data_IF_373297438506
#
_entry.id   IF_373297438506
#
_cell.length_a   1.000
_cell.length_b   1.000
_cell.length_c   1.000
_cell.angle_alpha   90.00
_cell.angle_beta   90.00
_cell.angle_gamma   90.00
#
_symmetry.space_group_name_H-M   'P 1'
#
loop_
_entity.id
_entity.type
_entity.pdbx_description
1 polymer ?
#
# COMPACT_ATOMS: atom_id res chain seq x y z
N UNK A 1 -8.74 -19.79 -5.76
CA UNK A 1 -7.25 -19.13 -6.47
C UNK A 1 -7.46 -17.73 -5.67
N UNK A 2 -6.18 -17.64 -5.17
CA UNK A 2 -6.36 -15.87 -4.93
C UNK A 2 -5.76 -15.43 -5.41
N UNK A 3 -6.50 -14.17 -5.74
CA UNK A 3 -5.43 -12.88 -6.81
C UNK A 3 -5.28 -11.84 -5.57
N UNK A 4 -4.18 -11.60 -5.77
CA UNK A 4 -3.79 -10.33 -4.68
C UNK A 4 -3.68 -8.99 -5.80
N UNK A 5 -3.54 -8.12 -5.10
CA UNK A 5 -3.10 -6.57 -5.36
C UNK A 5 -2.32 -5.85 -3.95
N UNK A 6 -1.06 -5.62 -4.61
CA UNK A 6 -0.17 -4.35 -4.00
C UNK A 6 -1.22 -3.40 -3.99
N UNK A 7 -0.77 -2.62 -3.41
CA UNK A 7 -0.88 -1.42 -3.46
C UNK A 7 -0.17 -0.24 -2.52
N UNK A 8 0.26 0.42 -2.89
CA UNK A 8 1.28 1.64 -2.54
C UNK A 8 0.85 2.76 -2.83
N UNK A 9 1.19 4.30 -1.89
CA UNK A 9 0.46 5.63 -1.77
C UNK A 9 1.54 6.38 -1.37
N UNK A 10 1.89 7.12 -1.68
CA UNK A 10 2.73 8.33 -1.54
C UNK A 10 2.19 9.98 -1.90
N UNK A 11 2.80 10.39 -0.57
CA UNK A 11 1.90 12.20 -0.77
C UNK A 11 2.65 12.73 -1.48
N UNK A 12 2.28 13.31 -2.97
CA UNK A 12 2.69 13.90 -3.59
C UNK A 12 2.51 15.63 -2.93
N UNK A 13 4.16 15.87 -3.18
CA UNK A 13 4.45 17.25 -3.16
C UNK A 13 4.88 17.96 -4.34
N UNK A 14 4.52 19.49 -3.72
CA UNK A 14 5.12 20.39 -5.17
C UNK A 14 6.54 20.57 -5.58
N UNK A 15 6.89 20.79 -4.50
CA UNK A 15 8.49 21.20 -4.19
C UNK A 15 9.47 19.62 -4.53
N UNK A 16 8.84 18.57 -4.95
CA UNK A 16 8.89 17.27 -5.19
C UNK A 16 8.91 17.20 -6.91
N UNK A 17 9.81 16.74 -7.73
CA UNK A 17 9.85 16.67 -9.36
C UNK A 17 9.56 15.26 -9.38
N UNK A 18 8.80 14.96 -10.56
CA UNK A 18 8.21 13.69 -10.32
C UNK A 18 9.20 12.84 -10.89
N UNK A 19 10.20 13.78 -11.83
CA UNK A 19 11.74 12.96 -12.57
C UNK A 19 12.63 12.63 -11.17
N UNK A 20 12.92 13.21 -10.15
CA UNK A 20 13.50 13.07 -9.27
C UNK A 20 13.07 12.28 -8.18
N UNK A 21 11.62 11.84 -8.38
CA UNK A 21 10.53 11.17 -6.93
C UNK A 21 11.11 9.78 -7.80
N UNK A 22 10.76 9.75 -9.36
CA UNK A 22 10.64 8.28 -10.00
C UNK A 22 12.37 7.99 -9.97
N UNK A 23 13.48 8.66 -10.16
CA UNK A 23 14.89 7.96 -9.90
C UNK A 23 14.96 7.57 -8.88
N UNK A 24 14.99 8.22 -7.75
CA UNK A 24 14.78 7.64 -6.53
C UNK A 24 13.93 5.98 -6.22
N UNK A 25 12.65 6.29 -7.32
CA UNK A 25 12.06 4.72 -6.93
C UNK A 25 13.00 3.49 -7.59
N UNK A 26 12.92 4.24 -8.78
CA UNK A 26 13.72 3.24 -9.55
C UNK A 26 15.07 2.58 -9.23
N UNK A 27 15.93 3.44 -8.42
CA UNK A 27 16.99 3.04 -8.20
C UNK A 27 16.86 2.04 -6.66
N UNK A 28 15.80 2.59 -5.71
CA UNK A 28 15.59 1.79 -4.64
C UNK A 28 15.35 0.15 -4.79
N UNK A 29 14.82 0.47 -6.04
CA UNK A 29 14.15 -1.22 -6.19
C UNK A 29 14.80 -1.94 -7.32
N UNK A 30 15.77 -1.12 -7.92
CA UNK A 30 17.08 -1.87 -8.86
C UNK A 30 18.02 -3.62 -8.41
N UNK A 31 18.07 -3.29 -7.18
CA UNK A 31 18.43 -4.61 -6.65
C UNK A 31 17.48 -6.05 -6.17
N UNK A 32 16.17 -5.93 -6.73
CA UNK A 32 15.06 -6.61 -6.38
C UNK A 32 15.07 -8.21 -7.33
N UNK A 33 15.77 -7.48 -9.04
CA UNK A 33 15.95 -8.69 -9.48
C UNK A 33 14.53 -9.21 -9.59
N UNK A 34 14.48 -10.34 -10.84
CA UNK A 34 13.78 -11.24 -10.89
C UNK A 34 12.31 -10.48 -11.84
N UNK A 35 12.66 -9.82 -12.38
CA UNK A 35 11.69 -8.68 -12.68
C UNK A 35 11.06 -7.87 -12.08
N UNK A 36 11.24 -7.78 -10.85
CA UNK A 36 10.70 -6.66 -9.84
C UNK A 36 11.49 -5.36 -9.87
N UNK A 37 12.62 -5.26 -10.37
CA UNK A 37 13.25 -4.36 -10.32
C UNK A 37 13.02 -3.50 -11.33
N UNK A 38 11.89 -3.34 -12.00
CA UNK A 38 11.22 -2.82 -13.45
C UNK A 38 12.68 -2.18 -14.88
N UNK A 39 13.49 -3.42 -14.51
CA UNK A 39 14.48 -3.17 -15.54
C UNK A 39 13.86 -3.01 -17.21
N UNK A 40 14.31 -2.15 -17.83
CA UNK A 40 13.81 -1.91 -19.18
C UNK A 40 12.51 -1.14 -18.83
N UNK A 41 11.98 -0.55 -17.66
CA UNK A 41 10.92 0.92 -17.73
C UNK A 41 11.99 1.86 -18.28
N UNK A 42 11.15 2.55 -19.70
CA UNK A 42 11.63 3.60 -20.07
C UNK A 42 11.89 5.12 -19.49
N UNK A 43 11.92 5.85 -20.15
CA UNK A 43 12.07 6.75 -19.63
C UNK A 43 10.49 7.68 -19.31
N UNK A 44 10.70 8.28 -18.29
CA UNK A 44 9.02 9.09 -18.04
C UNK A 44 8.61 9.84 -19.27
N UNK A 45 7.50 9.37 -19.64
CA UNK A 45 7.12 10.31 -20.76
C UNK A 45 7.04 11.93 -20.10
N UNK A 46 6.76 12.75 -21.36
CA UNK A 46 6.46 14.15 -20.60
C UNK A 46 4.82 14.17 -20.01
N UNK A 47 4.65 15.18 -19.35
CA UNK A 47 3.26 15.13 -18.52
C UNK A 47 2.16 15.87 -19.36
N UNK A 48 2.99 16.59 -20.01
CA UNK A 48 2.24 17.91 -21.28
C UNK A 48 1.52 18.95 -20.25
N UNK A 49 0.36 18.85 -20.91
CA UNK A 49 -0.95 19.36 -20.58
C UNK A 49 -1.71 17.93 -19.73
N UNK A 50 -1.47 17.04 -19.37
CA UNK A 50 -2.55 16.33 -18.23
C UNK A 50 -2.37 16.21 -16.51
N UNK A 51 -3.06 15.92 -16.15
CA UNK A 51 -3.41 16.57 -14.41
C UNK A 51 -2.43 15.22 -13.62
N UNK A 52 -2.05 13.80 -14.43
CA UNK A 52 -1.47 13.10 -13.94
C UNK A 52 -0.66 12.24 -15.15
N UNK A 53 0.51 11.48 -14.43
CA UNK A 53 1.39 10.69 -15.85
C UNK A 53 1.24 9.27 -15.23
N UNK A 54 0.78 8.21 -16.10
CA UNK A 54 0.52 7.14 -16.03
C UNK A 54 1.34 5.85 -16.77
N UNK A 55 1.65 4.95 -16.31
CA UNK A 55 2.74 4.28 -16.91
C UNK A 55 2.23 2.35 -16.95
N UNK A 56 2.14 1.71 -17.66
CA UNK A 56 1.74 0.35 -17.63
C UNK A 56 3.02 -0.13 -17.05
N UNK A 57 3.06 -1.08 -16.42
CA UNK A 57 4.12 -1.95 -15.82
C UNK A 57 4.26 -3.19 -16.68
N UNK A 58 3.36 -3.36 -17.14
CA UNK A 58 2.91 -5.45 -17.63
C UNK A 58 3.98 -6.07 -18.50
N UNK A 59 4.61 -5.11 -19.19
CA UNK A 59 5.82 -5.24 -20.42
C UNK A 59 7.10 -5.12 -19.85
N UNK A 60 7.14 -4.62 -18.27
CA UNK A 60 8.63 -4.95 -17.93
C UNK A 60 8.63 -5.87 -16.34
N UNK A 61 7.17 -6.05 -15.82
CA UNK A 61 6.89 -7.23 -14.57
C UNK A 61 7.13 -8.84 -15.62
N UNK A 62 6.88 -9.90 -14.76
CA UNK A 62 7.19 -11.31 -14.89
C UNK A 62 5.70 -11.39 -15.65
N UNK A 63 5.61 -12.41 -16.67
CA UNK A 63 4.10 -12.93 -17.34
C UNK A 63 3.02 -13.13 -16.67
N UNK A 64 2.13 -12.09 -16.69
CA UNK A 64 0.91 -12.94 -16.01
C UNK A 64 0.80 -11.71 -14.71
N UNK A 65 1.77 -10.91 -14.07
CA UNK A 65 1.79 -10.09 -13.30
C UNK A 65 1.51 -9.02 -14.12
N UNK A 66 0.96 -7.86 -13.67
CA UNK A 66 0.17 -6.77 -14.02
C UNK A 66 0.87 -5.38 -13.35
N UNK A 67 0.74 -3.99 -13.49
CA UNK A 67 0.97 -3.14 -12.43
C UNK A 67 0.95 -1.86 -13.39
N UNK A 68 1.07 -0.81 -12.43
CA UNK A 68 1.07 0.32 -13.26
C UNK A 68 1.31 1.19 -11.90
N UNK A 69 2.15 2.51 -12.75
CA UNK A 69 2.78 3.39 -11.68
C UNK A 69 1.95 5.18 -11.98
N UNK A 70 1.51 5.25 -10.90
CA UNK A 70 1.35 7.17 -11.74
C UNK A 70 1.58 8.24 -10.98
N UNK A 71 2.50 9.01 -11.41
CA UNK A 71 2.60 10.40 -10.29
C UNK A 71 1.72 11.68 -11.43
N UNK A 72 0.95 12.01 -10.07
CA UNK A 72 0.34 13.63 -9.79
C UNK A 72 0.93 14.58 -10.43
N UNK A 73 0.68 15.44 -11.07
CA UNK A 73 0.87 16.77 -11.40
C UNK A 73 1.06 17.77 -10.15
N UNK A 74 2.50 18.23 -10.18
CA UNK A 74 2.60 19.22 -9.14
C UNK A 74 3.04 20.74 -9.08
N UNK A 75 2.29 21.12 -9.64
CA UNK A 75 2.16 22.79 -9.60
C UNK A 75 1.45 23.09 -8.73
N UNK A 76 1.75 24.18 -7.86
CA UNK A 76 1.80 25.02 -6.81
C UNK A 76 0.28 25.36 -6.67
N UNK A 77 -0.25 24.91 -5.90
CA UNK A 77 -2.07 25.24 -5.76
C UNK A 77 -2.62 24.11 -6.50
N UNK A 78 -2.39 23.28 -7.27
CA UNK A 78 -3.10 21.63 -7.52
C UNK A 78 -3.33 20.77 -6.56
N UNK A 79 -1.87 20.48 -5.71
CA UNK A 79 -1.86 19.43 -4.73
C UNK A 79 -2.50 19.62 -3.46
N UNK A 80 -3.90 19.33 -3.41
CA UNK A 80 -4.65 19.32 -1.92
C UNK A 80 -4.33 18.32 -0.62
N UNK A 81 -4.45 18.27 0.39
CA UNK A 81 -4.37 16.83 1.16
C UNK A 81 -5.72 16.10 1.20
N UNK A 82 -5.71 15.55 -0.17
CA UNK A 82 -6.70 13.88 -0.50
C UNK A 82 -5.57 13.06 -0.96
N UNK A 83 -6.20 11.69 -0.91
CA UNK A 83 -5.26 11.25 -1.45
C UNK A 83 -5.71 10.54 -2.97
N UNK A 84 -6.54 11.70 -3.88
CA UNK A 84 -6.68 11.17 -4.87
C UNK A 84 -5.39 12.14 -5.60
N UNK A 85 -4.71 12.96 -5.01
CA UNK A 85 -3.74 13.89 -5.09
C UNK A 85 -2.20 13.06 -4.97
N UNK A 86 -2.59 11.73 -4.51
CA UNK A 86 -1.37 10.88 -4.37
C UNK A 86 -0.93 10.05 -5.69
N UNK A 87 0.45 10.09 -5.53
CA UNK A 87 1.06 8.73 -6.64
C UNK A 87 0.94 7.67 -6.02
N UNK A 88 0.59 6.82 -6.84
CA UNK A 88 0.08 5.17 -7.09
C UNK A 88 0.88 4.38 -7.49
N UNK A 89 1.29 3.51 -6.99
CA UNK A 89 1.58 2.05 -7.22
C UNK A 89 0.43 0.89 -7.23
N UNK A 90 0.21 0.32 -8.07
CA UNK A 90 0.22 -1.04 -7.89
C UNK A 90 0.25 -2.06 -9.02
N UNK A 91 0.43 -3.53 -8.02
CA UNK A 91 0.86 -4.59 -8.75
C UNK A 91 -0.39 -5.61 -8.77
N UNK A 92 -0.71 -6.25 -9.52
CA UNK A 92 -1.71 -7.41 -9.46
C UNK A 92 -0.79 -8.60 -9.74
N UNK A 93 -0.94 -10.00 -8.97
CA UNK A 93 -0.80 -11.21 -9.37
C UNK A 93 -1.90 -12.32 -8.38
N UNK A 94 -1.80 -13.63 -9.24
CA UNK A 94 -2.32 -14.47 -8.50
C UNK A 94 -1.02 -15.65 -7.55
N UNK A 95 -1.22 -16.18 -6.33
CA UNK A 95 -0.59 -16.79 -5.56
C UNK A 95 0.06 -18.27 -6.34
N UNK A 96 -0.41 -18.82 -7.42
CA UNK A 96 -0.09 -19.46 -8.30
C UNK A 96 1.41 -19.44 -9.12
N UNK A 97 1.82 -17.97 -9.20
CA UNK A 97 2.75 -17.01 -10.34
C UNK A 97 3.58 -16.99 -9.35
N UNK A 98 3.22 -16.29 -8.26
CA UNK A 98 4.53 -15.78 -7.33
C UNK A 98 4.71 -16.16 -5.71
N UNK A 99 5.72 -16.69 -5.40
CA UNK A 99 5.59 -17.23 -3.58
C UNK A 99 4.89 -15.75 -2.81
N UNK A 100 4.32 -15.69 -2.37
CA UNK A 100 3.65 -14.85 -1.71
C UNK A 100 4.59 -14.59 -0.04
N UNK A 101 5.46 -15.69 -0.06
CA UNK A 101 6.29 -15.32 1.16
C UNK A 101 7.47 -14.20 1.20
N UNK A 102 7.79 -14.81 -0.26
CA UNK A 102 8.77 -13.74 -1.01
C UNK A 102 8.13 -12.17 -0.93
N UNK A 103 7.52 -12.46 -1.14
CA UNK A 103 6.32 -10.83 -1.64
C UNK A 103 6.55 -10.17 -0.09
N UNK A 104 5.65 -10.58 0.79
CA UNK A 104 5.52 -10.01 1.96
C UNK A 104 6.59 -9.98 2.38
N UNK A 105 7.69 -10.37 2.53
CA UNK A 105 9.16 -10.66 3.52
C UNK A 105 9.98 -9.67 2.96
N UNK A 106 10.07 -10.07 1.72
CA UNK A 106 11.08 -9.24 1.12
C UNK A 106 10.52 -7.81 -0.12
N UNK A 107 9.61 -8.48 -0.91
CA UNK A 107 9.33 -7.36 -2.20
C UNK A 107 8.61 -6.26 -1.83
N UNK A 108 7.72 -6.48 -0.54
CA UNK A 108 6.66 -5.33 -0.25
C UNK A 108 7.45 -3.99 0.79
N UNK A 109 8.02 -4.69 1.80
CA UNK A 109 8.93 -3.65 2.55
C UNK A 109 9.96 -3.25 1.09
N UNK A 110 10.27 -3.52 0.59
CA UNK A 110 11.64 -2.77 -0.47
C UNK A 110 10.26 -1.90 -1.01
N UNK A 111 9.47 -1.98 -1.28
CA UNK A 111 8.59 -0.96 -2.37
C UNK A 111 8.10 -0.04 -1.63
N UNK A 112 7.81 -0.16 -0.20
CA UNK A 112 7.02 0.68 0.61
C UNK A 112 8.29 1.72 0.76
N UNK A 113 9.63 1.12 1.17
CA UNK A 113 10.90 2.12 1.61
C UNK A 113 11.08 2.63 0.04
N UNK A 114 11.20 2.24 -1.18
CA UNK A 114 11.91 3.16 -2.14
C UNK A 114 10.79 3.85 -2.71
N UNK A 115 9.56 3.59 -2.79
CA UNK A 115 8.25 4.46 -2.96
C UNK A 115 8.10 5.60 -2.21
N UNK A 116 8.96 5.74 -0.90
CA UNK A 116 8.47 6.72 -0.04
C UNK A 116 6.56 6.77 0.33
N UNK A 117 6.46 5.88 0.74
CA UNK A 117 5.02 5.16 1.21
C UNK A 117 4.72 5.91 2.36
N UNK A 118 3.63 6.45 2.39
CA UNK A 118 2.73 6.66 4.09
C UNK A 118 2.07 5.51 4.13
N UNK A 119 0.97 5.09 3.13
CA UNK A 119 0.09 4.03 3.03
C UNK A 119 0.63 2.71 1.95
N UNK A 120 0.78 1.51 2.84
CA UNK A 120 0.62 0.65 1.87
C UNK A 120 0.02 -1.01 2.21
N UNK A 121 -0.63 -1.69 1.18
CA UNK A 121 -1.59 -2.67 1.44
C UNK A 121 -1.48 -4.14 0.50
N UNK A 122 -1.56 -4.87 0.86
CA UNK A 122 -1.60 -6.19 0.29
C UNK A 122 -3.51 -6.71 0.00
N UNK A 123 -3.58 -6.49 -0.93
CA UNK A 123 -4.97 -6.72 -1.12
C UNK A 123 -5.47 -7.85 -1.08
N UNK A 124 -5.94 -9.13 -0.58
CA UNK A 124 -7.13 -10.27 -1.03
C UNK A 124 -8.43 -9.32 -2.32
N UNK A 125 -8.45 -9.65 -3.74
CA UNK A 125 -9.44 -9.32 -4.12
C UNK A 125 -10.58 -10.13 -3.72
N UNK A 126 -10.70 -11.36 -3.53
CA UNK A 126 -12.16 -12.00 -3.46
C UNK A 126 -12.73 -10.95 -2.29
N UNK A 127 -11.59 -11.07 -0.70
CA UNK A 127 -12.29 -10.22 -0.20
C UNK A 127 -12.57 -8.99 -0.22
N UNK A 128 -12.18 -7.80 -0.79
CA UNK A 128 -11.88 -6.93 -0.99
C UNK A 128 -13.72 -6.28 -1.46
N UNK A 129 -13.59 -7.44 -2.92
CA UNK A 129 -15.18 -7.26 -3.54
C UNK A 129 -16.07 -7.61 -2.70
N UNK A 130 -15.95 -8.71 -2.15
CA UNK A 130 -17.29 -8.77 -1.18
C UNK A 130 -18.08 -7.72 0.18
N UNK A 131 -16.80 -7.25 0.69
CA UNK A 131 -16.98 -6.32 1.93
C UNK A 131 -17.12 -4.72 1.16
N UNK A 132 -16.76 -4.47 0.02
CA UNK A 132 -17.25 -3.48 -0.70
C UNK A 132 -17.86 -2.36 -0.42
N UNK A 133 -19.21 -2.97 -0.38
CA UNK A 133 -20.17 -1.88 -0.40
C UNK A 133 -20.46 -1.60 1.04
N UNK A 134 -20.08 -2.26 1.96
CA UNK A 134 -20.25 -1.86 3.80
C UNK A 134 -18.80 -0.73 3.34
N UNK A 135 -17.28 -1.22 2.78
CA UNK A 135 -16.79 -0.14 3.03
C UNK A 135 -16.81 1.31 2.49
N UNK A 136 -17.87 1.70 1.62
CA UNK A 136 -18.42 2.89 0.81
C UNK A 136 -19.62 3.32 1.80
N UNK A 137 -20.56 2.42 2.56
CA UNK A 137 -21.55 3.20 3.27
C UNK A 137 -21.17 3.59 4.62
N UNK A 138 -19.19 3.20 4.95
CA UNK A 138 -18.94 3.54 5.83
C UNK A 138 -18.14 4.88 5.66
N UNK A 139 -17.76 4.61 4.30
CA UNK A 139 -17.28 6.23 3.81
C UNK A 139 -18.19 7.22 3.70
N UNK A 140 -19.33 6.74 3.10
CA UNK A 140 -20.10 7.70 3.02
C UNK A 140 -20.90 8.48 4.37
N UNK A 141 -20.72 7.53 5.54
CA UNK A 141 -21.16 7.93 6.70
C UNK A 141 -19.81 9.08 7.61
N UNK A 142 -18.59 8.61 7.44
CA UNK A 142 -18.06 9.15 8.26
C UNK A 142 -17.15 10.44 7.01
N UNK A 143 -17.16 10.27 6.20
CA UNK A 143 -16.59 11.18 5.19
C UNK A 143 -15.19 11.67 4.84
N UNK A 144 -14.47 10.33 5.70
CA UNK A 144 -13.17 9.77 5.52
C UNK A 144 -13.33 9.48 4.13
N UNK A 145 -11.52 9.33 3.44
CA UNK A 145 -11.60 8.73 1.77
C UNK A 145 -10.97 7.40 2.31
N UNK A 146 -11.88 6.48 1.12
CA UNK A 146 -11.89 4.98 1.52
C UNK A 146 -10.16 4.76 1.55
N UNK A 147 -9.43 5.08 0.87
CA UNK A 147 -8.23 4.66 0.58
C UNK A 147 -7.14 5.88 1.21
N UNK A 148 -7.55 7.01 1.50
CA UNK A 148 -7.51 8.64 1.94
C UNK A 148 -5.98 8.73 2.27
N UNK A 149 -5.75 9.78 2.70
CA UNK A 149 -4.70 10.42 3.61
C UNK A 149 -5.21 10.09 5.46
N UNK A 150 -6.31 9.94 5.44
CA UNK A 150 -6.81 9.29 6.51
C UNK A 150 -8.26 7.54 5.98
N UNK A 151 -8.53 7.42 6.93
CA UNK A 151 -9.35 6.25 6.93
C UNK A 151 -9.20 5.01 6.73
N UNK A 152 -8.72 4.36 7.79
CA UNK A 152 -8.51 2.97 7.72
C UNK A 152 -9.25 2.06 7.97
N UNK A 153 -10.56 1.62 6.81
CA UNK A 153 -11.68 0.63 7.10
C UNK A 153 -11.44 -0.63 7.06
N UNK A 154 -10.25 -0.97 6.62
CA UNK A 154 -9.49 -2.38 6.41
C UNK A 154 -7.99 -2.77 6.80
N UNK A 155 -7.69 -3.54 7.88
CA UNK A 155 -6.47 -3.93 8.09
C UNK A 155 -6.85 -5.04 7.49
N UNK A 156 -5.46 -5.33 6.78
CA UNK A 156 -5.47 -6.32 5.62
C UNK A 156 -4.17 -7.40 6.13
N UNK A 157 -4.05 -8.51 6.02
CA UNK A 157 -2.91 -9.79 6.20
C UNK A 157 -1.48 -8.96 5.86
N UNK A 158 -1.06 -7.85 5.13
CA UNK A 158 0.16 -6.57 5.46
C UNK A 158 -0.27 -5.51 4.76
N UNK A 159 0.49 -4.82 5.93
CA UNK A 159 -0.34 -3.43 5.97
C UNK A 159 1.21 -2.34 6.33
N UNK A 160 1.32 -1.45 5.12
CA UNK A 160 2.19 -0.64 6.05
C UNK A 160 1.43 0.69 6.38
N UNK A 161 1.15 1.30 7.57
CA UNK A 161 0.73 3.05 7.81
C UNK A 161 2.47 3.63 8.42
N UNK A 162 2.39 5.14 8.12
CA UNK A 162 3.36 6.14 8.62
C UNK A 162 2.92 6.77 9.62
N UNK A 163 3.77 6.91 10.54
CA UNK A 163 3.77 7.66 11.82
C UNK A 163 2.53 8.51 11.89
N UNK A 164 2.24 9.46 11.02
CA UNK A 164 0.81 10.41 11.04
C UNK A 164 0.17 9.45 10.95
N UNK A 165 -0.63 8.50 9.99
CA UNK A 165 -1.49 7.83 9.93
C UNK A 165 -1.76 6.86 11.08
N UNK A 166 -0.85 6.06 11.28
CA UNK A 166 -0.89 5.41 12.77
C UNK A 166 -1.12 6.48 13.91
N UNK A 167 -1.48 7.63 14.44
CA UNK A 167 -1.80 8.46 15.16
C UNK A 167 -3.31 9.06 15.44
N UNK A 168 -3.70 9.42 13.29
CA UNK A 168 -4.69 9.85 12.86
C UNK A 168 -5.97 8.89 13.14
N UNK A 169 -5.60 7.45 12.93
CA UNK A 169 -6.43 6.03 12.67
C UNK A 169 -6.68 5.84 14.25
N UNK A 170 -5.53 5.18 14.77
CA UNK A 170 -5.39 4.83 15.93
C UNK A 170 -5.31 5.50 17.24
N UNK A 171 -4.48 6.33 17.10
CA UNK A 171 -4.33 7.31 18.37
C UNK A 171 -3.19 7.03 19.21
N UNK A 172 -2.12 5.85 18.21
CA UNK A 172 -0.97 5.54 18.91
C UNK A 172 0.20 6.04 18.16
N UNK A 173 1.60 5.54 18.73
CA UNK A 173 2.63 6.55 17.82
C UNK A 173 2.83 4.58 17.44
N UNK A 174 3.78 4.67 15.59
CA UNK A 174 4.10 2.96 15.38
C UNK A 174 4.78 1.77 16.99
N UNK A 175 5.74 2.30 17.43
CA UNK A 175 5.71 2.32 18.71
C UNK A 175 5.29 1.39 19.77
N UNK A 176 4.03 2.10 19.56
CA UNK A 176 2.74 1.85 20.53
C UNK A 176 1.97 0.22 20.09
N UNK A 177 1.72 0.74 19.17
CA UNK A 177 1.43 -0.13 17.84
C UNK A 177 2.00 -1.83 18.38
N UNK A 178 3.53 -1.43 17.87
CA UNK A 178 4.62 -2.62 17.80
C UNK A 178 4.11 -3.43 19.60
N UNK A 179 4.25 -3.00 20.34
CA UNK A 179 4.15 -2.81 21.75
C UNK A 179 2.86 -3.89 21.71
N UNK A 180 1.93 -2.94 21.21
CA UNK A 180 0.24 -4.07 21.42
C UNK A 180 0.30 -5.21 20.68
N UNK A 181 0.85 -5.20 19.27
CA UNK A 181 0.79 -6.33 18.51
C UNK A 181 1.87 -7.87 18.92
N UNK A 182 2.78 -7.61 19.40
CA UNK A 182 3.45 -7.93 19.96
C UNK A 182 3.22 -9.19 20.32
N UNK A 183 3.64 -10.83 19.22
CA UNK A 183 3.17 -11.97 19.74
C UNK A 183 1.80 -12.35 19.66
N UNK A 184 0.96 -11.35 18.86
CA UNK A 184 -0.54 -11.64 18.09
C UNK A 184 -0.51 -11.74 16.75
N UNK A 185 0.61 -11.22 16.35
CA UNK A 185 0.69 -11.24 14.78
C UNK A 185 2.39 -12.15 14.47
N UNK A 186 2.14 -12.35 12.75
CA UNK A 186 3.51 -12.61 12.44
C UNK A 186 4.79 -11.50 12.53
N UNK A 187 4.52 -10.56 12.17
CA UNK A 187 5.41 -9.74 12.71
C UNK A 187 4.93 -8.35 13.10
N UNK A 188 5.34 -7.17 13.77
CA UNK A 188 5.09 -5.82 13.74
C UNK A 188 6.80 -4.96 14.29
N UNK A 189 6.81 -4.14 13.55
CA UNK A 189 8.00 -3.22 13.67
C UNK A 189 7.67 -2.01 13.23
N UNK A 190 8.13 -1.38 13.80
CA UNK A 190 8.81 -0.09 13.12
C UNK A 190 9.48 -0.01 12.11
N UNK A 191 9.21 0.65 11.07
CA UNK A 191 9.60 0.32 9.54
C UNK A 191 9.34 1.68 8.97
N UNK A 192 10.94 2.62 8.43
CA UNK A 192 10.66 3.88 7.42
C UNK A 192 9.58 4.64 8.23
N UNK A 193 9.84 4.91 9.55
CA UNK A 193 9.14 6.33 10.62
C UNK A 193 7.45 5.19 10.20
N UNK A 194 7.02 4.72 10.28
CA UNK A 194 5.98 4.17 10.59
C UNK A 194 5.97 2.60 10.81
N UNK A 195 5.10 1.36 10.72
CA UNK A 195 4.84 0.60 11.24
C UNK A 195 4.61 -0.47 9.86
N UNK A 196 5.58 -1.74 10.22
CA UNK A 196 5.48 -2.64 8.93
C UNK A 196 4.41 -3.93 10.04
N UNK A 197 3.36 -4.08 9.98
CA UNK A 197 2.45 -4.47 9.65
C UNK A 197 2.35 -6.38 8.94
N UNK A 198 2.59 -7.59 9.66
CA UNK A 198 2.56 -9.09 8.85
C UNK A 198 1.95 -9.59 10.25
N UNK A 199 0.31 -9.98 9.67
CA UNK A 199 -0.44 -10.73 10.15
C UNK A 199 -0.06 -12.22 9.90
N UNK A 200 -0.20 -12.37 8.63
CA UNK A 200 0.89 -13.88 7.78
C UNK A 200 1.26 -13.85 6.64
N UNK A 201 2.44 -14.60 6.38
CA UNK A 201 3.01 -14.67 5.21
C UNK A 201 3.04 -15.73 4.74
N UNK A 202 1.70 -16.76 4.50
CA UNK A 202 1.17 -17.87 3.80
C UNK A 202 -0.12 -17.09 3.43
N UNK A 203 -0.75 -17.88 2.27
CA UNK A 203 -2.15 -17.98 1.70
C UNK A 203 -3.04 -18.65 2.75
N UNK A 204 -4.03 -17.54 3.61
CA UNK A 204 -4.78 -18.12 4.53
C UNK A 204 -6.34 -18.09 3.96
N UNK A 205 -7.45 -19.14 4.78
CA UNK A 205 -8.81 -19.33 4.02
C UNK A 205 -9.72 -18.09 4.32
N UNK A 206 -10.45 -17.73 3.30
CA UNK A 206 -11.40 -16.60 3.04
C UNK A 206 -11.61 -15.90 4.28
N UNK A 207 -12.40 -17.11 5.74
CA UNK A 207 -12.95 -16.78 6.65
C UNK A 207 -11.93 -16.38 7.75
N UNK A 208 -10.37 -16.59 7.81
CA UNK A 208 -9.45 -15.86 8.72
C UNK A 208 -8.92 -14.67 7.84
N UNK A 209 -9.20 -14.71 6.73
CA UNK A 209 -9.11 -13.48 6.11
C UNK A 209 -9.56 -12.10 6.29
N UNK A 210 -11.18 -12.10 7.03
CA UNK A 210 -11.89 -11.56 7.03
C UNK A 210 -12.01 -11.11 8.77
N UNK A 211 -11.61 -12.05 9.51
CA UNK A 211 -11.39 -11.53 11.17
C UNK A 211 -10.14 -11.01 11.03
N UNK A 212 -9.31 -10.61 10.26
CA UNK A 212 -8.12 -10.31 10.88
C UNK A 212 -7.78 -8.32 11.22
N UNK A 213 -8.86 -8.12 10.40
CA UNK A 213 -9.28 -6.58 10.99
C UNK A 213 -9.67 -6.41 12.85
N UNK A 214 -10.84 -7.16 12.97
CA UNK A 214 -10.96 -6.92 13.96
C UNK A 214 -10.13 -8.15 15.02
N UNK A 215 -9.51 -8.85 14.85
CA UNK A 215 -8.64 -9.20 16.28
C UNK A 215 -7.10 -8.34 15.80
N UNK A 216 -6.72 -7.05 14.74
CA UNK A 216 -5.72 -6.63 14.92
C UNK A 216 -6.21 -5.26 15.84
N UNK A 217 -7.56 -4.53 15.53
CA UNK A 217 -8.34 -3.56 15.93
C UNK A 217 -8.54 -4.00 17.53
N UNK A 218 -9.04 -5.04 17.84
CA UNK A 218 -8.91 -5.60 19.43
C UNK A 218 -8.04 -5.62 19.89
N UNK A 219 -6.68 -5.90 19.09
CA UNK A 219 -5.25 -6.27 19.61
C UNK A 219 -5.05 -4.73 19.90
N UNK A 220 -4.87 -3.64 19.12
CA UNK A 220 -4.69 -2.19 19.12
C UNK A 220 -5.41 -1.48 20.46
N UNK A 221 -6.40 -1.88 21.06
CA UNK A 221 -7.60 -1.47 22.06
C UNK A 221 -8.65 -0.85 21.17
N UNK A 222 -8.65 -0.73 19.96
CA UNK A 222 -9.75 -0.55 19.47
C UNK A 222 -11.30 -1.44 19.59
N UNK A 223 -12.33 -0.63 19.72
CA UNK A 223 -13.85 -1.86 19.38
C UNK A 223 -13.30 -2.57 17.62
N UNK A 224 -13.88 -3.50 18.10
CA UNK A 224 -14.29 -4.06 16.77
C UNK A 224 -14.44 -3.38 15.56
N UNK A 225 -13.89 -3.33 14.66
CA UNK A 225 -13.89 -2.78 13.02
C UNK A 225 -15.41 -2.64 12.54
N UNK A 226 -16.36 -2.26 11.61
CA UNK A 226 -17.32 -2.20 10.60
C UNK A 226 -17.27 -3.48 9.98
#
# INVERSE_FOLDING_TARGET
>A
MAKYKLEFRHRAQHDESIAARHAQFIEGVSALGNGWDFKGLGELPDIGSELLLSMSLDKVLPAGITGRLTYQYREEGYLENDAQYDDTLFIEFSSERVDLSDVVKRLFPSYVKAFGCYRATLHDWTVTRRDWPKILEACEATGKDVNGRDGIYRINAVNYFDGALCRLEFNLTPKQMVERLNGKVEAAREFEGGILLIYTSYEVVGSELESIDAEVRVSLGQSEGL
#
